data_IF_962609539099
#
_entry.id   IF_962609539099
#
_cell.length_a   1.000
_cell.length_b   1.000
_cell.length_c   1.000
_cell.angle_alpha   90.00
_cell.angle_beta   90.00
_cell.angle_gamma   90.00
#
_symmetry.space_group_name_H-M   'P 1'
#
loop_
_entity.id
_entity.type
_entity.pdbx_description
1 polymer ?
#
# COMPACT_ATOMS: atom_id res chain seq x y z
N UNK A 1 -23.02 19.77 32.84
CA UNK A 1 -22.65 19.50 31.35
C UNK A 1 -21.36 20.23 31.29
N UNK A 2 -19.91 20.38 31.28
CA UNK A 2 -19.09 21.44 30.51
C UNK A 2 -19.57 21.21 29.20
N UNK A 3 -20.01 22.40 28.36
CA UNK A 3 -19.86 21.79 27.22
C UNK A 3 -18.44 21.66 26.45
N UNK A 4 -18.11 20.77 25.48
CA UNK A 4 -17.36 20.29 24.88
C UNK A 4 -16.96 21.55 23.82
N UNK A 5 -15.70 22.00 24.03
CA UNK A 5 -15.55 23.15 23.08
C UNK A 5 -15.12 22.65 21.75
N UNK A 6 -15.85 21.93 20.67
CA UNK A 6 -15.26 21.60 19.38
C UNK A 6 -14.56 22.82 18.43
N UNK A 7 -13.01 22.98 18.49
CA UNK A 7 -12.50 23.84 18.09
C UNK A 7 -11.90 23.26 16.86
N UNK A 8 -12.42 22.19 15.99
CA UNK A 8 -11.95 21.77 14.76
C UNK A 8 -13.03 22.33 13.78
N UNK A 9 -14.25 22.19 14.38
CA UNK A 9 -15.41 22.80 13.94
C UNK A 9 -16.11 24.12 13.83
N UNK A 10 -15.12 24.88 14.05
CA UNK A 10 -15.24 25.98 13.75
C UNK A 10 -15.10 26.82 12.56
N UNK A 11 -15.82 27.73 12.29
CA UNK A 11 -15.16 28.79 11.13
C UNK A 11 -13.84 28.82 10.90
N UNK A 12 -13.35 28.69 9.36
CA UNK A 12 -11.83 29.32 9.12
C UNK A 12 -11.98 30.88 8.91
N UNK A 13 -11.22 31.63 9.40
CA UNK A 13 -11.33 32.94 8.89
C UNK A 13 -10.39 33.28 7.68
N UNK A 14 -9.16 32.33 7.39
CA UNK A 14 -8.58 32.34 6.64
C UNK A 14 -8.80 32.24 5.14
N UNK A 15 -9.67 30.88 4.94
CA UNK A 15 -10.33 30.76 3.79
C UNK A 15 -9.86 29.62 2.57
N UNK A 16 -8.26 28.91 3.21
CA UNK A 16 -7.89 28.23 2.56
C UNK A 16 -8.32 26.70 2.21
N UNK A 17 -8.47 25.98 1.81
CA UNK A 17 -9.05 24.90 1.58
C UNK A 17 -7.55 24.36 1.15
N UNK A 18 -7.35 22.88 2.28
CA UNK A 18 -6.21 21.73 1.58
C UNK A 18 -7.07 20.15 1.29
N UNK A 19 -5.73 20.06 -0.05
CA UNK A 19 -6.41 18.87 -0.56
C UNK A 19 -6.18 17.65 0.08
N UNK A 20 -5.29 17.53 0.66
CA UNK A 20 -4.68 16.53 1.54
C UNK A 20 -4.46 16.90 3.41
N UNK A 21 -5.21 16.18 4.15
CA UNK A 21 -4.83 16.43 5.64
C UNK A 21 -4.97 14.90 6.28
N UNK A 22 -3.91 14.90 7.13
CA UNK A 22 -4.37 13.53 7.29
C UNK A 22 -3.03 12.76 8.37
N UNK A 23 -3.26 11.38 8.65
CA UNK A 23 -2.17 10.95 9.16
C UNK A 23 -0.98 9.74 8.37
N UNK A 24 -0.36 10.01 8.61
CA UNK A 24 1.36 9.00 7.80
C UNK A 24 2.11 7.97 8.80
N UNK A 25 1.89 6.72 7.55
CA UNK A 25 3.35 5.86 8.96
C UNK A 25 2.73 4.80 9.82
N UNK A 26 1.40 4.73 9.41
CA UNK A 26 0.58 4.30 11.20
C UNK A 26 0.94 2.28 10.31
N UNK A 27 1.89 1.44 11.22
CA UNK A 27 2.09 0.34 11.13
C UNK A 27 0.93 0.02 12.09
N UNK A 28 0.48 -1.82 11.18
CA UNK A 28 -0.90 -2.52 11.61
C UNK A 28 -0.23 -3.95 11.42
N UNK A 29 -0.17 -4.99 11.83
CA UNK A 29 -0.61 -6.08 10.97
C UNK A 29 -2.07 -6.35 10.96
N UNK A 30 -1.74 -6.78 9.16
CA UNK A 30 -3.52 -7.07 8.65
C UNK A 30 -3.42 -8.54 8.29
N UNK A 31 -4.33 -9.24 8.48
CA UNK A 31 -5.33 -10.77 7.77
C UNK A 31 -5.62 -10.34 6.58
N UNK A 32 -5.22 -11.38 5.87
CA UNK A 32 -5.36 -10.90 3.99
C UNK A 32 -5.84 -12.47 3.68
N UNK A 33 -6.78 -12.96 2.90
CA UNK A 33 -7.05 -13.94 2.50
C UNK A 33 -6.06 -14.65 1.40
N UNK A 34 -5.62 -15.50 1.71
CA UNK A 34 -4.42 -16.10 0.38
C UNK A 34 -5.05 -17.07 -0.21
N UNK A 35 -4.71 -17.25 -1.60
CA UNK A 35 -5.40 -18.66 -2.09
C UNK A 35 -4.35 -20.16 -1.49
N UNK A 36 -3.35 -19.41 -1.21
CA UNK A 36 -2.71 -20.64 -0.39
C UNK A 36 -2.81 -20.75 0.59
N UNK A 37 -3.94 -21.97 1.51
CA UNK A 37 -4.12 -21.77 2.68
C UNK A 37 -3.30 -22.38 3.85
N UNK A 38 -2.16 -22.27 3.15
CA UNK A 38 -0.73 -22.85 4.00
C UNK A 38 -0.36 -21.25 4.75
N UNK A 39 -0.56 -20.09 4.25
CA UNK A 39 0.11 -18.87 4.63
C UNK A 39 -1.07 -17.61 4.92
N UNK A 40 -1.87 -18.49 6.20
CA UNK A 40 -2.05 -16.98 7.36
C UNK A 40 -1.30 -16.22 7.99
N UNK A 41 -0.08 -16.12 7.38
CA UNK A 41 0.97 -15.16 8.28
C UNK A 41 0.52 -13.30 7.33
N UNK A 42 -0.37 -12.32 9.25
CA UNK A 42 -0.44 -11.47 8.85
C UNK A 42 0.81 -10.27 7.94
N UNK A 43 0.37 -9.18 7.10
CA UNK A 43 0.97 -8.52 6.55
C UNK A 43 1.41 -7.50 7.38
N UNK A 44 2.61 -7.05 7.47
CA UNK A 44 2.98 -5.61 8.33
C UNK A 44 2.75 -4.64 7.24
N UNK A 45 1.90 -3.88 7.49
CA UNK A 45 1.32 -2.49 7.07
C UNK A 45 1.60 -1.49 7.32
N UNK A 46 1.89 -0.57 6.49
CA UNK A 46 2.27 0.71 6.61
C UNK A 46 1.25 1.41 5.97
N UNK A 47 0.43 2.16 6.61
CA UNK A 47 -1.04 2.37 6.19
C UNK A 47 -0.75 4.68 6.50
N UNK A 48 -1.56 4.81 4.88
CA UNK A 48 -1.31 6.80 5.15
C UNK A 48 -3.16 6.96 4.93
N UNK A 49 -3.68 7.91 5.79
CA UNK A 49 -5.31 8.17 5.23
C UNK A 49 -4.99 9.94 4.99
N UNK A 50 -5.92 10.38 4.32
CA UNK A 50 -5.88 11.42 4.00
C UNK A 50 -7.37 11.65 3.75
N UNK A 51 -7.89 12.86 4.09
CA UNK A 51 -9.44 13.71 3.41
C UNK A 51 -8.87 14.94 2.89
N UNK A 52 -9.59 15.69 2.06
CA UNK A 52 -9.82 17.13 1.99
C UNK A 52 -10.43 17.65 2.89
N UNK A 53 -9.89 19.51 3.27
CA UNK A 53 -10.18 20.29 4.21
C UNK A 53 -11.16 21.29 3.57
N UNK A 54 -12.06 21.34 3.68
CA UNK A 54 -13.07 22.63 2.68
C UNK A 54 -12.28 24.08 3.88
N UNK A 55 -12.57 25.16 2.68
CA UNK A 55 -12.80 26.29 3.26
C UNK A 55 -12.70 26.92 4.65
N UNK A 56 -14.00 26.94 5.06
CA UNK A 56 -14.82 26.95 5.77
C UNK A 56 -14.61 25.97 7.22
N UNK A 57 -13.90 25.06 6.80
CA UNK A 57 -13.58 24.50 8.52
C UNK A 57 -12.18 24.21 8.81
N UNK A 58 -12.24 24.80 10.00
CA UNK A 58 -10.93 25.31 10.56
C UNK A 58 -9.68 24.17 10.82
N UNK A 59 -10.57 23.19 10.83
CA UNK A 59 -9.07 21.99 11.10
C UNK A 59 -10.12 20.58 10.78
N UNK A 60 -9.24 19.38 10.87
CA UNK A 60 -9.53 17.84 11.07
C UNK A 60 -9.00 17.22 12.52
N UNK A 61 -10.04 16.43 12.85
CA UNK A 61 -10.37 15.28 13.78
C UNK A 61 -9.19 14.16 13.67
N UNK A 62 -8.17 14.41 14.27
CA UNK A 62 -6.84 13.47 13.90
C UNK A 62 -7.23 12.22 14.69
N UNK A 63 -7.81 12.06 15.72
CA UNK A 63 -8.17 11.28 16.24
C UNK A 63 -9.09 10.09 15.38
N UNK A 64 -9.76 10.88 15.10
CA UNK A 64 -10.78 10.01 13.61
C UNK A 64 -10.28 9.07 13.05
N UNK A 65 -9.40 9.50 12.53
CA UNK A 65 -8.57 8.81 11.11
C UNK A 65 -7.75 7.35 11.95
N UNK A 66 -7.78 7.64 13.30
CA UNK A 66 -6.54 6.36 14.02
C UNK A 66 -7.90 5.44 14.47
N UNK A 67 -9.01 6.08 14.85
CA UNK A 67 -9.77 5.43 15.28
C UNK A 67 -10.80 4.46 14.10
N UNK A 68 -10.52 5.18 13.02
CA UNK A 68 -11.05 4.17 11.90
C UNK A 68 -9.82 3.13 11.23
N UNK A 69 -8.40 3.62 11.45
CA UNK A 69 -7.58 2.64 11.32
C UNK A 69 -7.69 1.46 12.47
N UNK A 70 -7.86 2.17 13.27
CA UNK A 70 -7.95 0.37 14.36
C UNK A 70 -9.10 -0.35 14.34
N UNK A 71 -10.23 0.44 13.64
CA UNK A 71 -11.86 -0.40 14.05
C UNK A 71 -11.72 -1.78 13.07
N UNK A 72 -11.04 -0.81 11.80
CA UNK A 72 -11.03 -1.71 10.08
C UNK A 72 -10.22 -2.52 10.30
N UNK A 73 -9.10 -2.24 10.77
CA UNK A 73 -7.98 -3.39 10.82
C UNK A 73 -8.17 -4.77 12.45
N UNK A 74 -9.00 -4.11 13.03
CA UNK A 74 -10.18 -5.43 13.75
C UNK A 74 -10.75 -6.28 13.57
N UNK A 75 -11.29 -5.54 12.61
CA UNK A 75 -12.83 -6.16 11.68
C UNK A 75 -11.96 -7.47 10.76
N UNK A 76 -10.85 -7.28 10.33
CA UNK A 76 -10.14 -7.61 9.02
C UNK A 76 -9.52 -8.85 10.15
N UNK A 77 -9.18 -8.63 11.37
CA UNK A 77 -8.78 -9.93 12.33
C UNK A 77 -9.58 -11.23 12.15
N UNK A 78 -10.74 -11.19 12.77
CA UNK A 78 -12.24 -12.03 12.39
C UNK A 78 -12.59 -12.17 11.15
N UNK A 79 -12.85 -11.13 10.09
CA UNK A 79 -13.16 -11.47 9.06
C UNK A 79 -11.80 -11.01 8.46
N UNK A 80 -10.58 -11.67 7.70
CA UNK A 80 -10.23 -11.70 6.92
C UNK A 80 -10.25 -10.56 5.15
N UNK A 81 -9.84 -9.60 4.90
CA UNK A 81 -10.43 -9.36 3.29
C UNK A 81 -9.55 -9.61 2.85
N UNK A 82 -10.00 -9.37 1.06
CA UNK A 82 -9.36 -9.68 0.06
C UNK A 82 -8.59 -9.47 -0.48
N UNK A 83 -8.19 -8.30 -0.32
CA UNK A 83 -6.55 -7.60 -0.44
C UNK A 83 -6.70 -6.44 -0.04
N UNK A 84 -4.95 -6.02 0.07
CA UNK A 84 -4.72 -4.40 0.96
C UNK A 84 -5.44 -3.18 0.10
N UNK A 85 -5.93 -3.25 -1.15
CA UNK A 85 -6.93 -2.48 -2.04
C UNK A 85 -8.00 -2.57 -1.21
N UNK A 86 -8.68 -3.74 -0.68
CA UNK A 86 -10.05 -3.69 -0.31
C UNK A 86 -9.92 -3.08 0.63
N UNK A 87 -9.28 -3.38 1.66
CA UNK A 87 -8.69 -2.90 3.00
C UNK A 87 -8.44 -1.28 2.89
N UNK A 88 -7.75 -0.49 1.88
CA UNK A 88 -7.67 0.62 1.21
C UNK A 88 -9.10 1.38 0.90
N UNK A 89 -10.29 0.72 0.50
CA UNK A 89 -11.20 0.76 0.32
C UNK A 89 -12.16 1.51 1.68
N UNK A 90 -12.02 -0.15 2.64
CA UNK A 90 -13.15 -0.03 3.85
C UNK A 90 -12.52 1.22 4.89
N UNK A 91 -11.30 1.50 4.77
CA UNK A 91 -10.58 2.55 5.77
C UNK A 91 -11.10 3.95 4.99
N UNK A 92 -10.91 3.53 3.26
CA UNK A 92 -11.14 5.33 2.60
C UNK A 92 -13.39 5.93 3.38
N UNK A 93 -14.03 4.60 2.73
CA UNK A 93 -15.89 5.00 3.59
C UNK A 93 -15.24 5.21 4.25
N UNK A 94 -14.90 4.58 5.54
CA UNK A 94 -15.06 4.92 6.76
C UNK A 94 -14.80 6.51 7.51
N UNK A 95 -13.56 6.59 6.98
CA UNK A 95 -13.35 7.78 6.71
C UNK A 95 -14.37 8.67 6.40
N UNK A 96 -14.93 8.94 5.13
CA UNK A 96 -15.85 10.06 4.83
C UNK A 96 -16.94 9.89 5.57
N UNK A 97 -17.46 8.74 6.23
CA UNK A 97 -18.46 8.83 7.18
C UNK A 97 -18.02 9.31 8.49
N UNK A 98 -16.67 9.40 8.94
CA UNK A 98 -16.40 10.14 10.47
C UNK A 98 -15.86 11.36 10.13
N UNK A 99 -15.88 11.89 8.96
CA UNK A 99 -15.51 13.35 8.39
C UNK A 99 -16.26 13.89 7.49
N UNK A 100 -18.09 14.51 8.36
CA UNK A 100 -18.80 14.58 7.56
C UNK A 100 -18.63 15.89 5.97
N UNK A 101 -17.68 16.81 6.25
CA UNK A 101 -17.09 17.67 6.06
C UNK A 101 -16.30 17.06 4.54
N UNK A 102 -15.69 16.22 4.45
CA UNK A 102 -15.09 15.50 3.39
C UNK A 102 -15.52 15.51 1.85
N UNK A 103 -15.29 15.87 1.16
CA UNK A 103 -15.50 14.86 -0.13
C UNK A 103 -15.17 13.96 -0.78
N UNK A 104 -13.63 14.05 -0.36
CA UNK A 104 -12.64 12.59 -1.05
C UNK A 104 -11.83 12.24 -0.05
N UNK A 105 -11.62 10.74 0.10
CA UNK A 105 -10.41 10.30 0.82
C UNK A 105 -9.64 9.46 0.19
N UNK A 106 -8.68 9.86 0.48
CA UNK A 106 -7.30 8.94 0.18
C UNK A 106 -6.83 7.83 0.93
N UNK A 107 -6.28 6.82 0.67
CA UNK A 107 -5.57 5.91 1.63
C UNK A 107 -4.49 5.00 0.65
N UNK A 108 -3.38 5.04 1.29
CA UNK A 108 -2.19 4.32 0.69
C UNK A 108 -1.48 3.70 1.83
N UNK A 109 -1.45 1.83 1.45
CA UNK A 109 -0.97 0.78 2.00
C UNK A 109 0.07 0.72 0.86
N UNK A 110 1.21 0.31 2.36
CA UNK A 110 2.14 -0.62 1.96
C UNK A 110 2.10 -1.96 2.52
N UNK A 111 2.62 -2.80 1.98
CA UNK A 111 2.73 -3.96 2.90
C UNK A 111 4.14 -5.04 2.19
N UNK A 112 5.13 -5.71 3.54
CA UNK A 112 5.61 -6.28 3.00
C UNK A 112 5.35 -7.95 3.28
N UNK A 113 5.77 -8.26 1.74
CA UNK A 113 5.10 -9.89 1.28
C UNK A 113 6.59 -10.70 1.24
N UNK A 114 6.22 -11.57 2.39
CA UNK A 114 7.38 -12.48 2.40
C UNK A 114 7.43 -13.97 1.61
N UNK A 115 8.02 -14.40 0.66
CA UNK A 115 7.57 -15.69 -0.06
C UNK A 115 9.05 -16.20 -0.25
N UNK A 116 8.73 -17.67 0.36
CA UNK A 116 9.58 -18.81 0.28
C UNK A 116 9.53 -19.48 -1.06
N UNK A 117 11.00 -19.75 -1.55
CA UNK A 117 11.32 -19.65 -3.39
C UNK A 117 12.64 -20.66 -2.60
N UNK A 118 12.89 -21.39 -3.88
CA UNK A 118 13.84 -22.66 -3.80
C UNK A 118 14.79 -22.05 -5.05
N UNK A 119 16.23 -21.35 -5.20
CA UNK A 119 17.33 -21.01 -6.04
C UNK A 119 17.83 -22.38 -6.78
N UNK A 120 18.23 -21.93 -8.19
CA UNK A 120 18.19 -23.09 -9.26
C UNK A 120 19.18 -24.06 -8.23
N UNK A 121 20.58 -23.92 -7.46
CA UNK A 121 20.96 -24.79 -6.45
C UNK A 121 20.62 -25.54 -5.59
N UNK A 122 18.98 -25.57 -5.32
CA UNK A 122 18.43 -26.30 -4.82
C UNK A 122 18.29 -25.73 -2.99
N UNK A 123 18.80 -24.70 -2.44
CA UNK A 123 19.22 -23.80 -1.45
C UNK A 123 17.54 -23.07 -1.49
N UNK A 124 16.76 -23.40 -0.11
CA UNK A 124 15.94 -22.58 0.54
C UNK A 124 15.87 -21.37 0.23
N UNK A 125 15.24 -20.15 -0.08
CA UNK A 125 16.01 -18.73 0.25
C UNK A 125 14.31 -18.21 0.48
N UNK A 126 14.46 -16.51 1.03
CA UNK A 126 12.94 -16.01 1.74
C UNK A 126 13.02 -14.88 0.83
N UNK A 127 12.16 -14.69 -0.22
CA UNK A 127 12.16 -13.28 -1.05
C UNK A 127 11.03 -12.51 -0.54
N UNK A 128 11.53 -10.99 -0.52
CA UNK A 128 10.57 -10.13 0.31
C UNK A 128 10.35 -9.32 -1.08
N UNK A 129 8.89 -8.99 -1.10
CA UNK A 129 7.98 -8.10 -2.10
C UNK A 129 7.81 -7.09 -1.46
N UNK A 130 7.46 -6.36 -2.21
CA UNK A 130 6.36 -4.87 -1.83
C UNK A 130 5.35 -4.81 -1.97
N UNK A 131 4.32 -4.95 -1.31
CA UNK A 131 2.74 -4.89 -2.03
C UNK A 131 2.11 -3.14 -1.71
N UNK A 132 1.42 -2.61 -3.10
CA UNK A 132 0.65 -1.73 -2.54
C UNK A 132 -0.48 -2.25 -3.03
N UNK A 133 -1.57 -1.53 -1.85
CA UNK A 133 -2.81 -1.20 -2.09
C UNK A 133 -3.42 0.56 -1.84
N UNK A 134 -4.21 0.80 -2.79
CA UNK A 134 -4.77 2.55 -2.80
C UNK A 134 -5.82 2.38 -3.26
N UNK A 135 -6.85 3.31 -2.74
CA UNK A 135 -8.21 3.62 -2.81
C UNK A 135 -8.49 5.34 -2.59
N UNK A 136 -9.06 5.33 -3.64
CA UNK A 136 -9.95 7.32 -3.55
C UNK A 136 -11.23 6.76 -3.76
N UNK A 137 -11.97 7.13 -2.34
CA UNK A 137 -13.50 7.54 -2.25
C UNK A 137 -13.64 8.21 -2.36
N UNK A 138 -14.92 8.93 -2.71
CA UNK A 138 -15.60 10.39 -3.08
C UNK A 138 -16.69 10.10 -2.58
N UNK A 139 -17.42 10.90 -2.05
CA UNK A 139 -18.62 11.17 -1.14
C UNK A 139 -19.98 10.75 -2.11
N UNK A 140 -20.22 11.34 -3.45
CA UNK A 140 -20.78 10.69 -4.78
C UNK A 140 -21.34 8.89 -4.89
N UNK A 141 -20.13 8.48 -4.01
CA UNK A 141 -20.04 6.89 -4.61
C UNK A 141 -18.63 6.37 -5.46
N UNK A 142 -18.06 7.55 -5.84
CA UNK A 142 -17.04 7.08 -6.62
C UNK A 142 -15.54 6.65 -6.06
N UNK A 143 -15.50 5.17 -6.52
CA UNK A 143 -14.33 4.40 -6.48
C UNK A 143 -13.33 4.13 -6.92
N UNK A 144 -11.62 4.45 -6.78
CA UNK A 144 -10.57 4.16 -7.60
C UNK A 144 -10.00 3.28 -7.10
N UNK A 145 -9.84 2.18 -6.98
CA UNK A 145 -8.50 1.29 -6.44
C UNK A 145 -7.28 1.05 -7.48
N UNK A 146 -6.06 0.83 -6.87
CA UNK A 146 -4.83 0.63 -7.36
C UNK A 146 -4.33 -0.38 -6.92
N UNK A 147 -3.80 -1.23 -7.02
CA UNK A 147 -3.24 -2.65 -6.58
C UNK A 147 -1.23 -2.28 -7.36
N UNK A 148 -0.53 -2.33 -6.32
CA UNK A 148 0.68 -2.45 -7.24
C UNK A 148 1.86 -3.50 -6.64
N UNK A 149 3.03 -3.73 -7.20
CA UNK A 149 3.93 -4.62 -6.39
C UNK A 149 5.59 -4.33 -6.92
N UNK A 150 6.42 -4.09 -6.16
CA UNK A 150 7.45 -3.79 -6.23
C UNK A 150 8.36 -5.61 -5.77
N UNK A 151 9.29 -5.53 -7.38
CA UNK A 151 10.18 -6.96 -6.91
C UNK A 151 11.89 -6.53 -7.90
N UNK A 152 12.08 -7.03 -6.96
CA UNK A 152 14.24 -6.80 -7.15
C UNK A 152 13.97 -7.77 -8.58
N UNK A 153 14.61 -7.66 -9.33
CA UNK A 153 15.12 -8.24 -10.52
C UNK A 153 16.60 -8.10 -10.66
N UNK A 154 17.13 -8.37 -12.01
CA UNK A 154 18.74 -8.36 -12.29
C UNK A 154 18.41 -8.30 -13.57
N UNK A 155 19.46 -7.79 -14.24
CA UNK A 155 19.36 -7.06 -15.71
C UNK A 155 20.89 -7.47 -16.11
N UNK A 156 20.71 -8.05 -17.46
CA UNK A 156 22.21 -9.30 -17.88
C UNK A 156 21.96 -7.99 -19.37
N UNK A 157 23.57 -8.01 -19.48
CA UNK A 157 23.95 -7.42 -20.98
C UNK A 157 23.61 -8.65 -21.83
N UNK A 158 22.92 -8.44 -23.49
CA UNK A 158 22.97 -9.42 -24.58
C UNK A 158 23.76 -9.58 -24.91
N UNK A 159 24.53 -8.34 -25.45
CA UNK A 159 25.96 -8.20 -26.12
C UNK A 159 26.66 -8.51 -25.80
N UNK A 160 27.30 -8.26 -24.31
CA UNK A 160 28.15 -9.36 -23.15
C UNK A 160 28.34 -10.26 -23.09
N UNK A 161 27.51 -11.45 -23.18
CA UNK A 161 27.12 -12.35 -23.46
C UNK A 161 26.88 -13.39 -24.73
N UNK A 162 26.64 -12.50 -25.24
CA UNK A 162 27.38 -13.22 -27.08
C UNK A 162 28.99 -12.98 -27.37
N UNK A 163 29.55 -12.14 -27.05
CA UNK A 163 31.01 -12.28 -26.81
C UNK A 163 31.43 -13.06 -26.04
N UNK A 164 30.86 -13.49 -24.65
CA UNK A 164 31.76 -13.90 -23.80
C UNK A 164 31.52 -15.80 -24.03
N UNK A 165 30.14 -15.96 -24.55
CA UNK A 165 29.70 -17.52 -25.64
C UNK A 165 30.40 -17.29 -26.47
N UNK A 166 30.97 -16.55 -27.14
CA UNK A 166 31.66 -16.63 -28.88
C UNK A 166 33.36 -17.07 -28.44
N UNK A 167 33.69 -16.23 -27.16
CA UNK A 167 35.26 -16.14 -27.06
C UNK A 167 35.81 -18.27 -26.36
N UNK A 168 34.35 -18.00 -25.07
CA UNK A 168 34.54 -19.42 -24.60
C UNK A 168 33.81 -20.60 -25.18
N UNK A 169 33.36 -20.48 -26.76
CA UNK A 169 32.92 -21.55 -27.10
C UNK A 169 32.05 -22.23 -26.41
N UNK A 170 31.25 -21.63 -25.69
CA UNK A 170 30.24 -22.11 -25.17
C UNK A 170 28.67 -22.55 -25.21
N UNK A 171 28.06 -23.25 -25.05
CA UNK A 171 26.82 -23.41 -24.93
C UNK A 171 25.63 -22.13 -24.92
N UNK A 172 24.84 -21.62 -25.19
CA UNK A 172 23.79 -20.81 -24.72
C UNK A 172 22.62 -21.10 -23.75
N UNK A 173 22.51 -22.51 -24.05
CA UNK A 173 22.05 -23.37 -22.56
C UNK A 173 22.07 -23.07 -21.50
N UNK A 174 23.05 -22.78 -20.84
CA UNK A 174 23.81 -21.85 -19.77
C UNK A 174 23.53 -20.62 -19.45
N UNK A 175 23.22 -19.58 -18.39
CA UNK A 175 23.42 -18.72 -17.86
C UNK A 175 25.08 -18.25 -18.25
N UNK A 176 25.58 -18.06 -19.23
CA UNK A 176 26.86 -17.53 -19.52
C UNK A 176 27.07 -16.32 -18.86
N UNK A 177 28.25 -15.59 -18.22
CA UNK A 177 28.83 -14.89 -17.27
C UNK A 177 28.50 -13.64 -18.20
N UNK A 178 27.98 -12.83 -17.51
CA UNK A 178 28.02 -11.29 -17.90
C UNK A 178 27.89 -10.36 -17.00
N UNK A 179 28.46 -9.25 -17.24
CA UNK A 179 27.97 -7.87 -16.29
C UNK A 179 26.75 -7.96 -15.99
N UNK A 180 26.02 -7.64 -14.48
CA UNK A 180 25.01 -7.55 -14.89
C UNK A 180 24.51 -6.76 -13.56
N UNK A 181 23.23 -5.94 -13.40
CA UNK A 181 22.71 -4.86 -12.50
C UNK A 181 21.87 -5.15 -11.87
N UNK A 182 21.55 -4.91 -10.19
CA UNK A 182 20.84 -5.12 -9.92
C UNK A 182 19.09 -3.95 -10.08
N UNK A 183 17.96 -4.25 -10.41
CA UNK A 183 17.48 -3.21 -10.49
C UNK A 183 15.80 -3.47 -9.60
N UNK A 184 15.49 -2.66 -9.58
CA UNK A 184 14.13 -2.22 -9.14
C UNK A 184 12.68 -2.51 -9.60
N UNK A 185 11.61 -3.22 -10.14
CA UNK A 185 10.47 -3.23 -11.15
C UNK A 185 9.44 -2.97 -9.85
N UNK A 186 8.68 -1.59 -10.37
CA UNK A 186 7.25 -1.35 -9.90
C UNK A 186 6.20 -1.56 -10.53
N UNK A 187 5.17 -2.02 -10.46
CA UNK A 187 4.05 -2.51 -11.93
C UNK A 187 2.77 -1.78 -10.77
N UNK A 188 1.80 -1.07 -11.26
CA UNK A 188 0.92 -0.60 -10.92
C UNK A 188 -0.38 -1.13 -11.95
N UNK A 189 -1.33 -1.33 -11.39
CA UNK A 189 -2.92 -1.58 -12.07
C UNK A 189 -4.21 -0.97 -11.33
N UNK A 190 -4.74 -0.05 -12.05
CA UNK A 190 -5.94 0.77 -11.45
C UNK A 190 -6.96 0.03 -12.23
#
# INVERSE_FOLDING_TARGET
MIPVCDVQNRKNETGFSLTKVGVTGVRKLVHVKRPDEHCNEPLVCMIDVFVDLPAEQKGSHMSRNLEVIRAVVSECTEEPTTGIEDLATMIGKMLLEKHEYAKFSNVNIVAEYFKDNVTPHGKNTTEVYRLFGKAKCERDGGITKTIGVEAVGMTACPCAQENVAQTLNCSKEWPVITHNQRNVCTVYMS
#
